data_IF_522761994393
#
_entry.id   IF_522761994393
#
_cell.length_a   1.000
_cell.length_b   1.000
_cell.length_c   1.000
_cell.angle_alpha   90.00
_cell.angle_beta   90.00
_cell.angle_gamma   90.00
#
_symmetry.space_group_name_H-M   'P 1'
#
loop_
_entity.id
_entity.type
_entity.pdbx_description
1 polymer ?
#
# COMPACT_ATOMS: atom_id res chain seq x y z
N UNK A 1 2.48 -17.49 24.12
CA UNK A 1 1.21 -17.12 23.53
C UNK A 1 0.63 -17.53 22.42
N UNK A 2 1.86 -17.99 21.69
CA UNK A 2 1.32 -19.14 20.62
C UNK A 2 0.86 -18.09 18.97
N UNK A 3 1.44 -17.10 19.34
CA UNK A 3 1.51 -15.39 18.33
C UNK A 3 2.64 -16.12 17.65
N UNK A 4 2.91 -16.85 16.28
CA UNK A 4 3.98 -16.64 15.41
C UNK A 4 4.32 -15.67 14.22
N UNK A 5 3.25 -14.97 14.28
CA UNK A 5 3.87 -14.11 12.76
C UNK A 5 2.70 -12.95 13.34
N UNK A 6 3.29 -11.87 13.55
CA UNK A 6 3.29 -10.34 13.19
C UNK A 6 3.80 -9.46 12.40
N UNK A 7 2.56 -8.65 11.64
CA UNK A 7 2.69 -8.06 10.29
C UNK A 7 2.76 -6.40 10.54
N UNK A 8 3.99 -5.96 10.54
CA UNK A 8 4.22 -4.55 11.05
C UNK A 8 3.74 -3.76 9.88
N UNK A 9 3.17 -2.50 10.00
CA UNK A 9 2.78 -1.50 8.74
C UNK A 9 3.84 -0.52 8.86
N UNK A 10 4.52 -0.37 7.52
CA UNK A 10 5.65 0.32 7.53
C UNK A 10 4.87 2.16 7.06
N UNK A 11 5.13 2.60 7.97
CA UNK A 11 4.61 3.58 8.69
C UNK A 11 5.26 4.84 9.04
N UNK A 12 5.10 5.88 7.74
CA UNK A 12 6.40 7.52 8.25
C UNK A 12 6.06 7.68 9.33
N UNK A 13 7.09 7.93 10.33
CA UNK A 13 7.25 8.91 11.54
C UNK A 13 7.36 7.72 12.48
N UNK A 14 7.00 6.69 12.10
CA UNK A 14 7.59 5.16 13.54
C UNK A 14 9.07 4.66 13.00
N UNK A 15 9.74 3.94 13.67
CA UNK A 15 10.88 2.69 13.64
C UNK A 15 10.66 2.43 12.07
N UNK A 16 9.61 1.90 11.81
CA UNK A 16 9.56 1.21 10.62
C UNK A 16 9.15 1.87 9.49
N UNK A 17 9.27 2.26 8.68
CA UNK A 17 8.58 2.70 7.62
C UNK A 17 8.99 2.78 5.85
N UNK A 18 9.98 1.69 6.09
CA UNK A 18 10.39 1.92 4.15
C UNK A 18 10.87 -0.29 4.57
N UNK A 19 10.82 -0.58 3.49
CA UNK A 19 11.58 -1.81 2.96
C UNK A 19 13.05 -2.39 3.90
N UNK A 20 14.08 -1.31 3.76
CA UNK A 20 14.93 -1.50 4.71
C UNK A 20 15.08 -2.02 6.47
N UNK A 21 13.95 -0.67 6.87
CA UNK A 21 13.77 -0.45 8.39
C UNK A 21 13.01 -1.72 8.33
N UNK A 22 12.25 -2.57 7.75
CA UNK A 22 11.41 -3.33 8.05
C UNK A 22 12.32 -4.53 8.21
N UNK A 23 13.04 -4.79 6.94
CA UNK A 23 14.35 -6.12 6.81
C UNK A 23 15.13 -5.99 7.87
N UNK A 24 15.54 -4.76 8.67
CA UNK A 24 16.49 -4.79 9.64
C UNK A 24 15.83 -5.43 11.37
N UNK A 25 14.61 -4.77 11.31
CA UNK A 25 13.62 -5.33 12.15
C UNK A 25 13.58 -6.77 12.54
N UNK A 26 13.10 -7.19 11.06
CA UNK A 26 13.41 -8.69 10.91
C UNK A 26 14.47 -9.68 11.39
N UNK A 27 15.52 -8.95 10.87
CA UNK A 27 16.85 -9.44 10.78
C UNK A 27 17.35 -9.71 12.52
N UNK A 28 16.70 -8.68 13.15
CA UNK A 28 17.08 -8.35 14.57
C UNK A 28 16.17 -8.90 15.50
N UNK A 29 15.09 -9.87 14.38
CA UNK A 29 13.90 -10.20 16.02
C UNK A 29 13.79 -11.48 15.70
N UNK A 30 13.78 -11.89 14.29
CA UNK A 30 13.47 -13.12 13.69
C UNK A 30 12.74 -13.07 12.74
N UNK A 31 12.32 -14.42 12.03
CA UNK A 31 11.29 -14.94 11.06
C UNK A 31 9.96 -14.54 11.92
N UNK A 32 9.63 -14.48 12.79
CA UNK A 32 7.99 -14.20 13.07
C UNK A 32 7.68 -12.64 12.96
N UNK A 33 8.62 -11.82 12.68
CA UNK A 33 8.52 -10.50 11.87
C UNK A 33 8.01 -10.48 10.12
N UNK A 34 6.71 -9.40 9.85
CA UNK A 34 6.84 -9.56 8.53
C UNK A 34 6.30 -8.31 8.27
N UNK A 35 5.67 -7.84 7.39
CA UNK A 35 4.66 -6.72 6.58
C UNK A 35 2.95 -6.57 6.16
N UNK A 36 2.64 -5.88 6.64
CA UNK A 36 1.40 -5.20 6.32
C UNK A 36 1.36 -4.45 5.39
N UNK A 37 1.34 -4.26 4.30
CA UNK A 37 2.21 -3.67 3.33
C UNK A 37 0.90 -2.67 2.62
N UNK A 38 1.24 -1.43 3.31
CA UNK A 38 0.13 -0.02 3.01
C UNK A 38 0.73 0.88 1.66
N UNK A 39 0.25 0.28 0.52
CA UNK A 39 0.59 1.03 -0.39
C UNK A 39 0.94 2.80 -0.36
N UNK A 40 -0.35 3.35 0.24
CA UNK A 40 -0.33 4.37 0.52
C UNK A 40 0.90 5.06 0.83
N UNK A 41 1.06 5.06 1.99
CA UNK A 41 2.55 5.43 2.54
C UNK A 41 4.04 5.28 2.22
N UNK A 42 4.16 4.02 1.26
CA UNK A 42 5.20 4.12 0.06
C UNK A 42 5.16 5.54 -0.72
N UNK A 43 3.91 5.37 -1.40
CA UNK A 43 3.34 6.14 -2.20
C UNK A 43 4.10 7.31 -2.72
N UNK A 44 3.49 7.91 -1.42
CA UNK A 44 3.69 9.81 -0.81
C UNK A 44 5.23 9.65 -0.26
N UNK A 45 5.76 8.65 0.20
CA UNK A 45 7.31 8.90 0.06
C UNK A 45 8.41 8.78 -0.84
N UNK A 46 7.17 8.68 -2.19
CA UNK A 46 8.48 8.44 -3.51
C UNK A 46 8.97 6.93 -3.90
N UNK A 47 8.26 6.13 -3.13
CA UNK A 47 8.88 4.75 -3.32
C UNK A 47 8.00 4.06 -4.36
N UNK A 48 8.73 3.27 -5.13
CA UNK A 48 7.96 2.50 -6.11
C UNK A 48 7.80 1.50 -5.15
N UNK A 49 6.28 0.99 -5.57
CA UNK A 49 5.62 -0.37 -4.74
C UNK A 49 6.03 -1.03 -5.23
N UNK A 50 5.92 -1.30 -6.66
CA UNK A 50 6.41 -2.86 -7.32
C UNK A 50 7.86 -3.49 -6.79
N UNK A 51 9.03 -2.24 -6.55
CA UNK A 51 10.24 -2.28 -6.16
C UNK A 51 9.81 -3.02 -4.65
N UNK A 52 9.13 -2.21 -3.88
CA UNK A 52 9.06 -2.52 -2.03
C UNK A 52 8.39 -4.03 -2.40
N UNK A 53 7.64 -4.42 -2.88
CA UNK A 53 7.11 -5.55 -2.88
C UNK A 53 8.28 -6.89 -3.61
N UNK A 54 8.92 -6.40 -4.05
CA UNK A 54 10.13 -7.56 -4.55
C UNK A 54 11.09 -7.53 -3.51
N UNK A 55 11.49 -6.26 -3.24
CA UNK A 55 12.40 -6.30 -2.13
C UNK A 55 11.87 -6.81 -0.93
N UNK A 56 10.64 -6.48 -0.73
CA UNK A 56 9.80 -7.39 0.90
C UNK A 56 8.87 -9.27 0.19
N UNK A 57 9.65 -9.97 -0.94
CA UNK A 57 9.38 -11.16 -1.04
C UNK A 57 9.26 -12.17 -0.04
N UNK A 58 8.47 -12.91 0.21
CA UNK A 58 8.38 -13.93 1.20
C UNK A 58 8.06 -13.28 2.70
N UNK A 59 7.82 -12.08 2.98
CA UNK A 59 7.51 -11.53 4.27
C UNK A 59 6.33 -10.89 4.42
N UNK A 60 5.81 -10.47 3.29
CA UNK A 60 4.12 -9.89 3.18
C UNK A 60 3.41 -10.56 3.54
N UNK A 61 2.56 -10.64 4.91
CA UNK A 61 1.48 -11.37 5.14
C UNK A 61 0.37 -10.89 5.20
N UNK A 62 0.02 -9.47 5.08
CA UNK A 62 -1.08 -8.80 5.19
C UNK A 62 -0.93 -7.54 3.84
N UNK A 63 -1.73 -7.10 3.59
CA UNK A 63 -2.22 -5.91 2.44
C UNK A 63 -2.92 -5.04 2.62
N UNK A 64 -2.80 -3.92 3.15
CA UNK A 64 -3.59 -2.61 2.99
C UNK A 64 -4.13 -2.37 1.53
N UNK A 65 -5.43 -2.22 1.41
CA UNK A 65 -5.78 -1.09 0.00
C UNK A 65 -6.45 -0.18 0.44
N UNK A 66 -5.05 0.88 0.59
CA UNK A 66 -5.60 2.43 0.37
C UNK A 66 -4.24 3.51 -0.49
N UNK A 67 -5.10 4.30 -0.25
CA UNK A 67 -4.80 4.67 -1.97
C UNK A 67 -4.30 6.19 -1.29
N UNK A 68 -3.47 6.97 -2.18
CA UNK A 68 -3.01 8.42 -1.80
C UNK A 68 -3.09 9.25 -3.35
N UNK A 69 -3.51 10.34 -2.93
CA UNK A 69 -3.10 11.52 -4.27
C UNK A 69 -2.04 12.57 -3.76
N UNK A 70 -0.63 12.52 -4.62
CA UNK A 70 0.00 13.45 -4.49
C UNK A 70 -0.33 14.37 -5.11
N UNK A 71 -0.34 16.14 -3.99
CA UNK A 71 -0.48 17.08 -4.82
C UNK A 71 1.20 17.82 -5.23
N UNK A 72 1.12 17.79 -6.65
CA UNK A 72 2.46 17.92 -7.27
C UNK A 72 2.88 19.58 -6.87
N UNK A 73 1.49 20.02 -6.94
CA UNK A 73 1.62 22.00 -6.87
C UNK A 73 2.34 22.11 -5.29
N UNK A 74 1.92 21.69 -4.44
CA UNK A 74 2.20 22.07 -3.35
C UNK A 74 3.63 21.33 -3.01
N UNK A 75 3.68 20.09 -3.40
CA UNK A 75 5.06 19.27 -3.28
C UNK A 75 6.18 20.39 -4.08
N UNK A 76 5.53 21.17 -4.89
CA UNK A 76 7.19 22.01 -5.56
C UNK A 76 7.01 23.20 -4.28
N UNK A 77 6.45 23.06 -3.93
CA UNK A 77 6.08 24.68 -3.16
C UNK A 77 6.58 24.47 -1.53
N UNK A 78 6.52 23.07 -1.01
CA UNK A 78 6.63 23.06 0.60
C UNK A 78 7.53 21.78 0.67
N UNK A 79 7.64 20.97 -0.18
CA UNK A 79 8.08 19.80 -0.32
C UNK A 79 7.28 18.86 0.21
N UNK A 80 7.41 17.71 0.19
CA UNK A 80 6.40 16.02 0.59
C UNK A 80 6.13 16.07 2.24
N UNK A 81 6.54 16.22 3.24
CA UNK A 81 6.65 16.03 4.81
C UNK A 81 5.70 16.90 4.78
N UNK A 82 4.76 16.89 5.42
CA UNK A 82 3.54 17.75 5.70
C UNK A 82 2.94 17.43 6.70
N UNK A 83 2.84 18.31 7.75
CA UNK A 83 2.28 18.15 9.62
C UNK A 83 0.98 18.87 9.37
N UNK A 84 0.84 19.69 8.18
CA UNK A 84 -0.73 20.42 8.20
C UNK A 84 -1.93 19.20 8.59
N UNK A 85 -2.96 19.68 9.74
CA UNK A 85 -3.98 19.31 9.71
C UNK A 85 -4.82 18.66 8.71
N UNK A 86 -5.49 17.77 8.42
CA UNK A 86 -6.39 17.09 7.23
C UNK A 86 -7.49 17.72 7.07
N UNK A 87 -7.98 19.11 8.32
CA UNK A 87 -8.99 20.51 8.12
C UNK A 87 -8.49 20.75 6.74
N UNK A 88 -7.17 21.33 6.43
CA UNK A 88 -6.56 22.12 5.72
C UNK A 88 -5.94 20.85 4.50
N UNK A 89 -6.82 19.99 3.56
CA UNK A 89 -6.32 19.40 2.77
C UNK A 89 -6.04 20.12 1.47
N UNK A 90 -6.50 20.90 0.94
CA UNK A 90 -6.46 21.67 -0.47
C UNK A 90 -5.23 22.39 -0.10
N UNK A 91 -4.41 22.79 0.94
CA UNK A 91 -3.08 22.98 0.96
C UNK A 91 -1.07 21.57 1.17
N UNK A 92 -2.37 20.35 1.80
CA UNK A 92 -1.94 19.27 1.65
C UNK A 92 -0.95 18.96 0.55
N UNK A 93 0.49 18.56 0.86
CA UNK A 93 1.15 18.27 -0.42
C UNK A 93 0.75 16.91 -0.71
N UNK A 94 -0.03 15.89 0.24
CA UNK A 94 -0.72 14.53 -0.26
C UNK A 94 -1.86 14.45 1.15
N UNK A 95 -3.01 13.95 0.24
CA UNK A 95 -4.25 13.53 1.01
C UNK A 95 -4.93 11.92 0.69
N UNK A 96 -4.97 11.10 1.63
CA UNK A 96 -5.25 9.94 1.75
C UNK A 96 -6.97 9.74 0.49
N UNK A 97 -6.93 8.57 -0.01
CA UNK A 97 -8.60 8.58 -0.95
C UNK A 97 -8.87 7.12 -0.52
N UNK A 98 -9.93 7.26 -1.09
CA UNK A 98 -10.42 5.95 -2.05
C UNK A 98 -10.02 5.23 -3.04
N UNK A 99 -9.28 4.08 -2.79
CA UNK A 99 -9.06 3.06 -3.62
C UNK A 99 -9.23 3.15 -4.95
N UNK A 100 -8.20 3.79 -6.08
CA UNK A 100 -8.65 4.11 -7.43
C UNK A 100 -8.59 5.42 -7.89
N UNK A 101 -9.06 6.26 -6.50
CA UNK A 101 -9.28 8.30 -6.88
C UNK A 101 -8.04 8.95 -6.80
N UNK A 102 -6.98 7.99 -6.03
CA UNK A 102 -5.27 8.73 -6.06
C UNK A 102 -4.57 8.31 -6.63
N UNK A 103 -4.04 7.22 -6.78
CA UNK A 103 -2.98 6.29 -7.80
C UNK A 103 -4.26 6.00 -8.87
N UNK A 104 -3.24 5.89 -9.72
CA UNK A 104 -4.17 5.50 -11.13
C UNK A 104 -4.25 3.75 -11.57
N UNK A 105 -5.17 3.69 -12.33
CA UNK A 105 -5.65 2.23 -12.74
C UNK A 105 -4.49 1.32 -13.04
N UNK A 106 -3.38 1.85 -13.51
CA UNK A 106 -1.96 1.10 -14.23
C UNK A 106 -1.08 1.31 -13.25
N UNK A 107 -1.10 1.66 -12.32
CA UNK A 107 -0.30 1.49 -11.01
C UNK A 107 -0.65 0.66 -9.98
N UNK A 108 -2.21 0.97 -9.70
CA UNK A 108 -3.06 -0.80 -9.39
C UNK A 108 -2.50 -1.52 -10.18
N UNK A 109 -2.46 -1.80 -10.81
CA UNK A 109 -2.25 -3.04 -11.78
C UNK A 109 -1.59 -3.56 -11.75
N UNK A 110 0.05 -2.62 -11.52
CA UNK A 110 1.24 -3.30 -11.28
C UNK A 110 1.39 -3.73 -10.16
N UNK A 111 0.70 -3.12 -9.01
CA UNK A 111 0.90 -3.20 -7.43
C UNK A 111 0.56 -4.93 -7.45
N UNK A 112 -0.91 -5.41 -7.74
CA UNK A 112 -1.81 -6.17 -7.82
C UNK A 112 -0.66 -7.61 -8.57
N UNK A 113 -0.11 -7.00 -10.21
CA UNK A 113 0.89 -8.22 -10.77
C UNK A 113 2.27 -8.54 -9.49
N UNK A 114 2.49 -7.46 -9.37
CA UNK A 114 3.79 -7.63 -8.25
C UNK A 114 3.57 -8.69 -6.99
N UNK A 115 2.47 -7.95 -6.30
CA UNK A 115 1.94 -9.12 -5.23
C UNK A 115 2.14 -10.79 -5.70
N UNK A 116 1.13 -10.85 -6.76
CA UNK A 116 1.01 -11.89 -7.66
C UNK A 116 2.33 -12.79 -7.39
N UNK A 117 3.18 -12.19 -8.02
CA UNK A 117 4.88 -12.42 -8.34
C UNK A 117 5.81 -12.64 -7.35
N UNK A 118 5.48 -11.80 -6.37
CA UNK A 118 5.74 -12.23 -5.27
C UNK A 118 5.40 -13.40 -4.26
N UNK A 119 4.09 -14.37 -5.01
CA UNK A 119 3.31 -14.87 -3.84
C UNK A 119 2.49 -15.46 -3.07
N UNK A 120 2.29 -13.97 -3.30
CA UNK A 120 0.87 -13.35 -2.24
C UNK A 120 -0.44 -13.47 -2.72
N UNK A 121 -1.09 -14.61 -1.65
CA UNK A 121 -2.40 -14.68 -2.70
C UNK A 121 -3.25 -14.57 -1.19
N UNK A 122 -3.04 -13.83 -0.40
CA UNK A 122 -4.23 -13.31 0.63
C UNK A 122 -5.24 -12.25 0.76
N UNK A 123 -5.66 -11.44 1.45
CA UNK A 123 -6.35 -10.25 1.11
C UNK A 123 -5.93 -9.42 1.42
N UNK A 124 -6.49 -8.58 0.54
CA UNK A 124 -6.88 -7.09 -0.11
C UNK A 124 -7.73 -6.59 1.44
N UNK A 125 -6.98 -6.26 2.63
CA UNK A 125 -8.33 -5.19 3.56
C UNK A 125 -8.28 -3.38 2.87
N UNK A 126 -9.27 -2.94 2.96
CA UNK A 126 -9.72 -1.94 2.26
C UNK A 126 -9.54 -1.05 3.88
N UNK A 127 -8.78 0.14 3.62
CA UNK A 127 -8.92 1.04 4.32
C UNK A 127 -9.12 2.74 4.06
N UNK A 128 -10.04 3.04 4.52
CA UNK A 128 -10.69 4.06 3.83
C UNK A 128 -10.37 5.49 4.84
N UNK A 129 -9.77 6.20 4.45
CA UNK A 129 -9.60 7.63 4.98
C UNK A 129 -9.68 8.82 3.91
N UNK A 130 -10.43 8.85 3.17
CA UNK A 130 -11.16 9.61 2.04
C UNK A 130 -11.47 11.03 3.32
N UNK A 131 -11.25 11.90 3.16
CA UNK A 131 -11.98 13.35 3.18
C UNK A 131 -12.82 13.86 2.26
N UNK A 132 -13.29 12.84 1.04
CA UNK A 132 -13.93 13.45 -0.23
C UNK A 132 -15.83 12.58 -0.39
N UNK A 133 -15.09 11.44 0.30
CA UNK A 133 -16.27 10.51 0.31
C UNK A 133 -16.91 10.07 1.48
N UNK A 134 -17.77 9.55 1.43
CA UNK A 134 -19.01 8.86 3.17
C UNK A 134 -17.81 7.64 2.78
N UNK A 135 -17.99 7.02 4.21
CA UNK A 135 -17.19 5.27 3.97
C UNK A 135 -17.50 4.54 3.72
N UNK A 136 -19.14 4.87 3.82
CA UNK A 136 -19.96 3.46 2.80
C UNK A 136 -19.89 4.07 1.19
N UNK A 137 -19.89 4.95 0.86
CA UNK A 137 -19.88 5.07 -0.98
C UNK A 137 -18.47 4.80 -1.71
N UNK A 138 -17.17 5.60 -0.64
CA UNK A 138 -15.31 5.35 -0.29
C UNK A 138 -15.35 3.48 -0.74
N UNK A 139 -16.01 2.56 0.55
CA UNK A 139 -16.00 1.13 0.30
C UNK A 139 -16.63 0.63 -1.09
N UNK A 140 -17.45 0.87 -1.14
CA UNK A 140 -18.72 0.82 -2.66
C UNK A 140 -17.50 0.38 -3.40
N UNK A 141 -17.09 1.84 -4.23
CA UNK A 141 -16.29 2.13 -5.17
C UNK A 141 -14.97 1.43 -4.98
N UNK A 142 -14.24 1.50 -3.97
CA UNK A 142 -12.87 0.95 -3.81
C UNK A 142 -12.99 -0.39 -4.09
N UNK A 143 -14.02 -1.49 -3.65
CA UNK A 143 -14.08 -2.48 -4.22
C UNK A 143 -14.64 -2.90 -5.56
N UNK A 144 -15.22 -2.17 -6.05
CA UNK A 144 -15.85 -2.25 -7.33
C UNK A 144 -14.61 -1.97 -8.21
N UNK A 145 -14.08 -1.08 -7.61
CA UNK A 145 -12.13 -0.80 -8.62
C UNK A 145 -11.30 -2.17 -8.22
N UNK A 146 -11.06 -2.92 -7.15
CA UNK A 146 -10.17 -3.82 -6.74
C UNK A 146 -11.06 -5.06 -7.42
N UNK A 147 -12.19 -5.26 -8.13
CA UNK A 147 -12.59 -6.52 -8.53
C UNK A 147 -12.51 -6.43 -10.01
N UNK A 148 -12.67 -5.64 -10.19
CA UNK A 148 -12.16 -5.24 -11.91
C UNK A 148 -10.73 -5.62 -12.22
N UNK A 149 -9.85 -5.53 -11.02
CA UNK A 149 -8.30 -5.59 -11.43
C UNK A 149 -7.42 -6.97 -10.68
N UNK A 150 -8.42 -7.51 -9.47
CA UNK A 150 -8.03 -9.05 -8.88
C UNK A 150 -8.43 -9.82 -10.14
N UNK A 151 -7.25 -10.95 -10.63
CA UNK A 151 -7.62 -12.06 -11.07
C UNK A 151 -8.46 -13.06 -10.73
N UNK A 152 -9.99 -13.63 -10.97
CA UNK A 152 -11.18 -14.36 -10.87
C UNK A 152 -10.34 -15.70 -10.93
N UNK A 153 -8.91 -15.93 -11.14
CA UNK A 153 -8.93 -17.90 -11.77
C UNK A 153 -7.47 -17.67 -11.17
N UNK A 154 -7.11 -18.66 -10.93
CA UNK A 154 -5.35 -18.78 -10.91
C UNK A 154 -4.58 -19.10 -12.31
N UNK A 155 -3.46 -18.43 -12.17
CA UNK A 155 -2.60 -18.42 -13.97
C UNK A 155 -2.82 -19.72 -14.52
N UNK A 156 -2.96 -20.33 -15.61
CA UNK A 156 -2.52 -21.51 -16.18
C UNK A 156 -1.07 -22.13 -16.15
N UNK A 157 -0.92 -23.01 -15.97
CA UNK A 157 0.45 -23.73 -16.47
C UNK A 157 0.92 -23.20 -18.02
N UNK A 158 1.71 -22.51 -17.96
CA UNK A 158 1.98 -21.99 -19.18
C UNK A 158 3.12 -23.51 -19.82
N UNK A 159 2.61 -23.92 -21.06
CA UNK A 159 3.24 -25.23 -22.02
C UNK A 159 4.37 -24.72 -22.80
N UNK A 160 4.83 -23.37 -23.26
CA UNK A 160 5.49 -22.87 -23.15
C UNK A 160 7.30 -22.21 -22.93
N UNK A 161 6.94 -22.52 -21.75
CA UNK A 161 7.85 -22.68 -20.94
C UNK A 161 8.56 -23.57 -19.52
#
# INVERSE_FOLDING_TARGET
FGVTQLAIEMHPGFCVYNPETLLRLREAVGPSIGVNLDPSHLAWQSIDIPEAIRALKGTIWHVHAKDVCVDTQNVRRNGILDTKHYSRAAERAWTFRTVGDGMDEQTWKRIVAALRLAGYDGVLSLEHEDLLLSRQEGAERAAAFLRRLIPKQQAERIWWA
#
